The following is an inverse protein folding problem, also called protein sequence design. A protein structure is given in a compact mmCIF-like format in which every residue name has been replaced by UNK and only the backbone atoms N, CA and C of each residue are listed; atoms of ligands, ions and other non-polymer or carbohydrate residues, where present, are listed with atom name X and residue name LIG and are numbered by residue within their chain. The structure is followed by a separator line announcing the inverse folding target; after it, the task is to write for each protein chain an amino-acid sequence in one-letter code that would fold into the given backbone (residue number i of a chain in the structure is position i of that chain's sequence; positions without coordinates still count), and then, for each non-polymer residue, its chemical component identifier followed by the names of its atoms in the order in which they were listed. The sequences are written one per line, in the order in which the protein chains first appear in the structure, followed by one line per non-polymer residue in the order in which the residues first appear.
data_IF_508281034287
#
_entry.id   IF_508281034287
#
_cell.length_a   1.000
_cell.length_b   1.000
_cell.length_c   1.000
_cell.angle_alpha   90.00
_cell.angle_beta   90.00
_cell.angle_gamma   90.00
#
_symmetry.space_group_name_H-M   'P 1'
#
loop_
_entity.id
_entity.type
_entity.pdbx_description
1 polymer ?
#
# COMPACT_ATOMS: atom_id res chain seq x y z
N UNK A 1 -3.63 27.26 0.52
CA UNK A 1 -3.27 26.18 1.09
C UNK A 1 -2.95 24.82 -0.14
N UNK A 2 -2.60 24.57 -0.64
CA UNK A 2 -2.29 23.48 -1.44
C UNK A 2 -3.30 22.43 -1.35
N UNK A 3 -4.43 22.77 -1.86
CA UNK A 3 -5.29 21.60 -1.83
C UNK A 3 -5.46 19.89 -2.71
N UNK A 4 -5.22 18.93 -2.05
CA UNK A 4 -5.41 17.84 -2.57
C UNK A 4 -6.63 17.48 -3.96
N UNK A 5 -6.49 17.34 -4.92
CA UNK A 5 -7.07 16.96 -5.99
C UNK A 5 -8.17 16.45 -5.05
N UNK A 6 -9.35 16.02 -6.17
CA UNK A 6 -10.58 15.39 -5.63
C UNK A 6 -10.16 13.42 -5.62
N UNK A 7 -9.26 13.30 -6.81
CA UNK A 7 -8.79 11.97 -7.51
C UNK A 7 -7.58 11.89 -5.92
N UNK A 8 -7.15 12.45 -5.71
CA UNK A 8 -5.90 12.42 -4.76
C UNK A 8 -6.45 12.33 -2.64
N UNK A 9 -7.59 12.62 -2.74
CA UNK A 9 -8.30 12.30 -1.68
C UNK A 9 -9.08 11.01 -1.42
N UNK A 10 -9.74 10.48 -2.78
CA UNK A 10 -10.40 8.86 -3.14
C UNK A 10 -9.38 8.45 -2.81
N UNK A 11 -7.83 8.41 -3.52
CA UNK A 11 -6.72 7.26 -2.90
C UNK A 11 -6.53 7.45 -1.39
N UNK A 12 -6.12 8.35 -0.47
CA UNK A 12 -6.06 8.55 0.51
C UNK A 12 -7.11 7.97 1.39
N UNK A 13 -8.56 8.03 1.14
CA UNK A 13 -9.90 7.43 1.95
C UNK A 13 -9.25 5.63 1.51
N UNK A 14 -8.96 5.35 0.05
CA UNK A 14 -8.72 3.67 -0.57
C UNK A 14 -7.46 3.36 0.36
N UNK A 15 -6.57 4.08 0.55
CA UNK A 15 -5.51 3.85 1.12
C UNK A 15 -5.52 3.62 2.93
N UNK A 16 -6.05 4.53 3.42
CA UNK A 16 -6.61 4.14 4.82
C UNK A 16 -7.20 2.77 5.16
N UNK A 17 -8.53 3.11 4.21
CA UNK A 17 -9.25 1.67 4.01
C UNK A 17 -8.03 0.39 4.11
N UNK A 18 -7.28 -0.01 3.23
CA UNK A 18 -6.38 -1.16 2.97
C UNK A 18 -5.83 -1.11 4.19
N UNK A 19 -5.06 -0.30 4.41
CA UNK A 19 -4.27 0.10 6.18
C UNK A 19 -5.15 -0.69 7.09
N UNK A 20 -6.41 0.05 7.56
CA UNK A 20 -6.97 -0.79 8.68
C UNK A 20 -7.82 -1.79 8.33
N UNK A 21 -7.77 -2.45 7.37
CA UNK A 21 -8.95 -3.61 7.04
C UNK A 21 -7.94 -4.80 6.38
N UNK A 22 -6.26 -4.65 5.91
CA UNK A 22 -5.46 -5.50 5.39
C UNK A 22 -4.50 -5.63 6.29
N UNK A 23 -3.89 -4.00 6.38
CA UNK A 23 -2.48 -4.22 6.14
C UNK A 23 -2.05 -4.56 8.18
N UNK A 24 -2.92 -3.81 8.64
CA UNK A 24 -2.42 -3.95 10.62
C UNK A 24 -2.81 -4.60 10.98
N UNK A 25 -3.83 -5.94 10.43
CA UNK A 25 -4.42 -7.40 10.67
C UNK A 25 -3.41 -8.20 10.43
N UNK A 26 -3.01 -7.81 9.94
CA UNK A 26 -1.75 -8.70 9.03
C UNK A 26 -0.35 -8.51 9.86
N UNK A 27 -0.24 -7.33 10.25
CA UNK A 27 0.97 -7.78 11.07
C UNK A 27 1.18 -8.89 12.22
N UNK A 28 0.24 -9.08 12.59
CA UNK A 28 0.33 -10.51 13.88
C UNK A 28 0.45 -11.79 13.01
N UNK A 29 0.37 -11.92 12.01
CA UNK A 29 0.21 -13.35 10.87
C UNK A 29 1.72 -13.27 10.44
N UNK A 30 2.38 -11.55 9.84
CA UNK A 30 3.75 -11.71 9.43
C UNK A 30 4.74 -12.04 10.69
N UNK A 31 4.11 -11.42 11.85
CA UNK A 31 5.15 -12.12 12.77
C UNK A 31 5.05 -13.51 13.22
N UNK A 32 3.91 -14.09 12.98
CA UNK A 32 3.88 -15.14 13.39
C UNK A 32 4.34 -16.49 12.40
N UNK A 33 4.68 -16.07 10.86
CA UNK A 33 4.71 -16.69 10.30
C UNK A 33 6.71 -16.10 9.76
N UNK A 34 6.99 -15.17 10.13
CA UNK A 34 8.41 -14.73 10.71
C UNK A 34 8.84 -15.66 11.31
N UNK A 35 8.49 -16.12 12.84
CA UNK A 35 8.75 -16.59 13.89
C UNK A 35 9.10 -18.02 13.46
N UNK A 36 8.36 -18.63 12.70
CA UNK A 36 7.90 -19.71 12.55
C UNK A 36 9.29 -20.21 11.09
N UNK A 37 9.52 -19.05 10.58
CA UNK A 37 10.37 -19.44 9.39
C UNK A 37 11.81 -19.51 9.86
N UNK A 38 12.65 -20.45 8.80
CA UNK A 38 14.08 -21.07 9.25
C UNK A 38 15.13 -19.88 8.79
N UNK A 39 14.58 -18.82 8.32
CA UNK A 39 15.51 -17.76 8.00
C UNK A 39 15.23 -16.44 8.05
N UNK A 40 15.44 -15.61 8.51
CA UNK A 40 15.12 -13.85 8.74
C UNK A 40 15.00 -13.44 7.38
N UNK A 41 15.76 -14.33 6.07
CA UNK A 41 15.29 -13.53 4.87
C UNK A 41 13.72 -14.29 4.19
N UNK A 42 13.16 -14.88 4.91
CA UNK A 42 12.49 -16.06 4.27
C UNK A 42 11.13 -14.86 3.57
N UNK A 43 10.19 -14.75 2.81
CA UNK A 43 9.06 -14.14 2.56
C UNK A 43 8.02 -14.44 2.79
N UNK A 44 7.46 -14.08 3.90
CA UNK A 44 6.12 -14.89 4.37
C UNK A 44 4.85 -14.25 3.25
N UNK A 45 4.09 -15.63 3.26
CA UNK A 45 3.13 -15.67 2.66
C UNK A 45 1.98 -14.59 2.66
N UNK A 46 1.85 -14.01 3.86
CA UNK A 46 0.92 -12.68 3.66
C UNK A 46 1.37 -11.74 3.41
N UNK A 47 2.88 -11.42 2.99
CA UNK A 47 3.19 -10.45 1.99
C UNK A 47 2.85 -10.72 0.80
N UNK A 48 3.04 -11.79 0.25
CA UNK A 48 2.03 -12.01 -1.28
C UNK A 48 1.40 -11.83 -1.20
N UNK A 49 0.50 -11.91 -0.61
CA UNK A 49 -1.34 -12.19 -0.40
C UNK A 49 -1.52 -11.01 -0.39
N UNK A 50 -1.07 -10.05 0.65
CA UNK A 50 -1.01 -8.17 0.95
C UNK A 50 -0.90 -7.45 -0.54
N UNK A 51 0.24 -8.00 -1.34
CA UNK A 51 0.85 -7.49 -2.60
C UNK A 51 -0.57 -7.77 -3.73
N UNK A 52 -1.14 -8.89 -3.88
CA UNK A 52 -2.33 -9.24 -4.51
C UNK A 52 -3.13 -8.62 -4.54
N UNK A 53 -3.81 -8.21 -3.28
CA UNK A 53 -4.66 -7.78 -2.69
C UNK A 53 -4.78 -6.18 -3.19
N UNK A 54 -3.58 -5.31 -2.63
CA UNK A 54 -3.23 -3.87 -3.51
C UNK A 54 -3.35 -3.88 -4.81
N UNK A 55 -2.94 -4.71 -5.61
CA UNK A 55 -2.73 -4.84 -7.26
C UNK A 55 -4.46 -4.63 -7.39
N UNK A 56 -4.86 -5.84 -7.18
CA UNK A 56 -6.11 -5.73 -7.09
C UNK A 56 -7.15 -4.82 -6.75
N UNK A 57 -7.09 -3.95 -6.19
CA UNK A 57 -7.46 -2.92 -5.25
C UNK A 57 -6.97 -1.70 -6.35
N UNK A 58 -5.61 -1.74 -7.13
CA UNK A 58 -5.38 -0.26 -7.45
C UNK A 58 -4.70 0.40 -6.55
N UNK A 59 -3.85 -0.16 -5.91
CA UNK A 59 -3.34 0.65 -4.57
C UNK A 59 -1.50 -0.01 -4.88
N UNK A 60 -1.25 0.06 -6.61
CA UNK A 60 0.36 -0.28 -6.55
C UNK A 60 0.66 0.46 -7.35
N UNK A 61 2.20 0.23 -7.04
CA UNK A 61 2.84 1.31 -8.03
C UNK A 61 2.59 3.09 -7.89
N UNK A 62 1.73 3.25 -6.94
CA UNK A 62 1.21 4.56 -6.72
C UNK A 62 2.21 5.98 -7.01
N UNK A 63 3.86 5.40 -6.45
CA UNK A 63 4.67 6.43 -6.89
C UNK A 63 5.03 6.45 -8.47
N UNK A 64 4.67 5.92 -9.34
CA UNK A 64 4.72 5.93 -11.09
C UNK A 64 4.04 6.92 -11.57
N UNK A 65 4.63 7.65 -11.93
CA UNK A 65 3.97 9.31 -12.90
C UNK A 65 3.56 8.76 -14.23
N UNK A 66 3.81 7.27 -14.75
CA UNK A 66 3.55 6.92 -15.90
C UNK A 66 1.98 6.07 -15.81
N UNK A 67 0.90 6.46 -16.81
CA UNK A 67 -0.28 5.96 -16.19
C UNK A 67 0.06 4.06 -16.93
N UNK A 68 0.42 3.72 -17.34
CA UNK A 68 1.38 2.27 -18.31
C UNK A 68 1.16 1.38 -16.88
N UNK A 69 2.36 1.92 -16.13
CA UNK A 69 2.85 1.55 -15.02
C UNK A 69 2.47 1.22 -13.88
N UNK A 70 1.47 2.27 -13.24
CA UNK A 70 0.94 2.71 -12.47
C UNK A 70 -0.30 3.90 -12.06
N UNK A 71 -1.17 4.74 -11.51
CA UNK A 71 -1.88 5.63 -11.94
C UNK A 71 -2.11 6.83 -12.57
N UNK A 72 -0.90 6.78 -12.51
CA UNK A 72 0.32 8.63 -12.80
C UNK A 72 -0.36 9.68 -12.12
N UNK A 73 -0.39 9.18 -11.09
CA UNK A 73 -0.49 10.82 -9.66
C UNK A 73 0.78 11.67 -10.00
N UNK A 74 0.50 12.89 -9.79
CA UNK A 74 1.21 14.05 -9.77
C UNK A 74 1.92 13.70 -8.38
N UNK A 75 3.25 14.70 -8.19
CA UNK A 75 3.93 14.73 -6.53
C UNK A 75 2.89 15.14 -5.71
N UNK A 76 2.17 15.90 -5.69
CA UNK A 76 1.13 16.79 -4.78
C UNK A 76 -0.12 16.01 -4.52
N UNK A 77 -0.29 14.77 -5.33
CA UNK A 77 -1.17 13.47 -5.28
C UNK A 77 -0.99 12.70 -4.63
N UNK A 78 0.77 12.33 -4.83
CA UNK A 78 1.43 10.78 -4.11
C UNK A 78 1.60 11.20 -2.80
N UNK A 79 2.56 12.66 -2.47
CA UNK A 79 3.09 13.10 -1.29
C UNK A 79 2.06 12.57 0.24
N UNK A 80 0.65 12.96 0.00
CA UNK A 80 -0.01 12.48 1.40
C UNK A 80 -0.44 10.78 1.36
N UNK A 81 -0.46 10.21 0.46
CA UNK A 81 0.10 8.86 0.36
C UNK A 81 1.11 8.52 1.03
N UNK A 82 2.28 9.18 0.50
CA UNK A 82 3.81 8.67 0.98
C UNK A 82 3.38 8.18 2.75
N UNK A 83 2.74 9.84 3.20
CA UNK A 83 3.11 9.81 4.55
C UNK A 83 1.99 8.88 5.46
N UNK A 84 0.91 8.31 4.85
CA UNK A 84 0.16 7.15 5.07
C UNK A 84 0.88 5.83 5.23
N UNK A 85 1.41 5.50 4.44
CA UNK A 85 2.35 4.21 4.42
C UNK A 85 4.00 4.32 4.89
N UNK A 86 4.53 5.66 5.37
CA UNK A 86 5.28 6.02 6.05
C UNK A 86 5.59 6.04 7.57
#
# INVERSE_FOLDING_TARGET
MLETSERGREYQERLKTFMDEFVYPAEPVYAEQMAAAASPHTQPQILEDLKAEAKKQGLWNLFHPHPEWGPGLTNLEYAPLAEITG
#
